data_IF_010371581327
#
_entry.id   IF_010371581327
#
_cell.length_a   1.000
_cell.length_b   1.000
_cell.length_c   1.000
_cell.angle_alpha   90.00
_cell.angle_beta   90.00
_cell.angle_gamma   90.00
#
_symmetry.space_group_name_H-M   'P 1'
#
loop_
_entity.id
_entity.type
_entity.pdbx_description
1 polymer ?
#
# COMPACT_ATOMS: atom_id res chain seq x y z
N UNK A 1 -31.59 12.31 15.84
CA UNK A 1 -30.74 10.95 16.33
C UNK A 1 -28.99 11.45 16.68
N UNK A 2 -29.00 10.99 17.79
CA UNK A 2 -28.17 11.34 18.96
C UNK A 2 -26.64 11.24 18.47
N UNK A 3 -25.89 12.43 18.67
CA UNK A 3 -24.44 12.86 17.78
C UNK A 3 -23.68 11.70 18.63
N UNK A 4 -23.00 11.05 17.79
CA UNK A 4 -22.02 10.24 18.23
C UNK A 4 -21.01 10.93 19.08
N UNK A 5 -20.68 10.69 20.37
CA UNK A 5 -19.38 11.14 21.04
C UNK A 5 -17.68 10.61 20.75
N UNK A 6 -16.97 11.22 21.25
CA UNK A 6 -15.57 10.61 21.16
C UNK A 6 -15.97 9.40 22.61
N UNK A 7 -16.50 10.09 23.61
CA UNK A 7 -16.00 8.74 24.35
C UNK A 7 -16.62 7.54 23.80
N UNK A 8 -18.22 7.63 22.88
CA UNK A 8 -18.85 6.14 22.27
C UNK A 8 -17.85 5.86 21.50
N UNK A 9 -16.84 6.39 20.70
CA UNK A 9 -16.00 5.90 19.96
C UNK A 9 -14.69 5.33 20.26
N UNK A 10 -14.50 6.15 21.67
CA UNK A 10 -13.34 5.20 22.31
C UNK A 10 -13.70 3.77 23.11
N UNK A 11 -14.79 4.15 23.48
CA UNK A 11 -15.17 2.64 23.88
C UNK A 11 -15.68 1.47 23.08
N UNK A 12 -16.06 1.94 21.59
CA UNK A 12 -16.43 1.08 20.65
C UNK A 12 -15.32 0.76 20.03
N UNK A 13 -14.12 1.01 20.01
CA UNK A 13 -12.73 0.52 19.69
C UNK A 13 -12.36 -0.45 20.82
N UNK A 14 -12.08 -0.27 22.51
CA UNK A 14 -12.20 -1.25 23.06
C UNK A 14 -13.06 -1.91 23.51
N UNK A 15 -13.81 -2.17 23.45
CA UNK A 15 -15.15 -3.30 22.55
C UNK A 15 -14.83 -4.18 21.80
N UNK A 16 -14.33 -3.36 20.43
CA UNK A 16 -14.31 -4.19 19.72
C UNK A 16 -12.41 -5.10 18.98
N UNK A 17 -11.86 -4.52 20.13
CA UNK A 17 -10.79 -5.72 20.30
C UNK A 17 -10.93 -6.30 21.33
N UNK A 18 -11.87 -6.24 22.85
CA UNK A 18 -12.57 -7.67 23.22
C UNK A 18 -13.34 -8.82 22.86
N UNK A 19 -13.59 -7.93 21.76
CA UNK A 19 -14.83 -8.88 20.92
C UNK A 19 -13.97 -9.80 20.17
N UNK A 20 -12.74 -9.21 19.24
CA UNK A 20 -11.84 -9.96 18.78
C UNK A 20 -11.14 -11.39 19.24
N UNK A 21 -10.45 -10.89 20.54
CA UNK A 21 -9.72 -11.41 21.75
C UNK A 21 -10.62 -12.54 22.17
N UNK A 22 -11.77 -12.81 22.13
CA UNK A 22 -13.02 -13.43 22.70
C UNK A 22 -13.07 -13.27 24.08
N UNK A 23 -12.48 -12.08 24.66
CA UNK A 23 -12.66 -11.87 25.97
C UNK A 23 -14.01 -11.64 26.51
N UNK A 24 -15.13 -10.95 25.52
CA UNK A 24 -16.31 -11.01 25.67
C UNK A 24 -17.31 -11.55 24.46
N UNK A 25 -18.49 -11.53 24.57
CA UNK A 25 -19.43 -11.84 23.99
C UNK A 25 -19.84 -10.40 22.81
N UNK A 26 -20.47 -10.58 21.82
CA UNK A 26 -20.85 -10.11 20.88
C UNK A 26 -21.97 -9.05 21.77
N UNK A 27 -22.56 -9.78 22.38
CA UNK A 27 -24.05 -9.36 23.05
C UNK A 27 -23.81 -8.48 23.99
N UNK A 28 -23.01 -8.96 25.05
CA UNK A 28 -22.35 -7.99 25.78
C UNK A 28 -21.60 -6.78 25.63
N UNK A 29 -20.47 -6.63 24.58
CA UNK A 29 -20.21 -5.74 24.38
C UNK A 29 -21.16 -4.40 23.27
N UNK A 30 -21.94 -4.62 22.72
CA UNK A 30 -22.75 -4.28 22.26
C UNK A 30 -24.30 -3.66 22.95
N UNK A 31 -24.21 -4.26 24.15
CA UNK A 31 -25.05 -3.95 25.51
C UNK A 31 -24.35 -2.66 26.13
N UNK A 32 -23.15 -3.07 26.45
CA UNK A 32 -22.11 -1.57 26.56
C UNK A 32 -22.69 -0.81 26.66
N UNK A 33 -22.45 -0.53 24.68
CA UNK A 33 -22.33 0.95 23.92
C UNK A 33 -23.54 1.76 23.70
N UNK A 34 -24.94 0.10 23.82
CA UNK A 34 -26.07 1.08 23.78
C UNK A 34 -26.58 1.70 25.19
N UNK A 35 -26.13 1.44 26.35
CA UNK A 35 -26.67 1.42 27.38
C UNK A 35 -25.65 2.81 27.82
N UNK A 36 -24.56 3.31 27.35
CA UNK A 36 -23.94 4.73 26.76
C UNK A 36 -24.67 5.61 25.67
N UNK A 37 -25.68 4.85 25.41
CA UNK A 37 -26.61 5.58 24.48
C UNK A 37 -26.96 5.87 22.70
N UNK A 38 -25.78 4.75 22.29
CA UNK A 38 -25.63 4.39 20.89
C UNK A 38 -26.59 3.60 20.67
N UNK A 39 -27.05 3.95 19.38
CA UNK A 39 -28.02 2.72 18.37
C UNK A 39 -27.59 1.91 18.46
N UNK A 40 -28.66 0.45 18.56
CA UNK A 40 -27.30 -0.83 18.33
C UNK A 40 -26.88 -0.87 16.74
N UNK A 41 -27.42 -0.41 15.73
CA UNK A 41 -26.56 -0.22 14.49
C UNK A 41 -25.76 0.47 14.49
N UNK A 42 -25.32 1.81 15.00
CA UNK A 42 -24.25 2.17 15.32
C UNK A 42 -23.28 1.58 15.83
N UNK A 43 -23.74 1.60 17.39
CA UNK A 43 -22.86 0.17 17.95
C UNK A 43 -22.33 -1.12 17.36
N UNK A 44 -22.68 -1.48 16.31
CA UNK A 44 -22.72 -2.72 15.44
C UNK A 44 -21.36 -2.35 14.13
N UNK A 45 -21.73 -1.08 14.01
CA UNK A 45 -20.82 -0.72 12.87
C UNK A 45 -19.53 -0.25 13.48
N UNK A 46 -19.42 0.37 14.64
CA UNK A 46 -17.87 0.85 14.85
C UNK A 46 -17.35 -0.40 15.54
N UNK A 47 -17.58 -1.56 16.10
CA UNK A 47 -17.28 -2.26 16.32
C UNK A 47 -16.90 -3.20 15.82
N UNK A 48 -17.23 -3.40 14.59
CA UNK A 48 -17.00 -4.20 13.49
C UNK A 48 -15.90 -3.52 12.59
N UNK A 49 -16.25 -2.03 12.14
CA UNK A 49 -14.75 -1.62 11.61
C UNK A 49 -13.47 -1.51 12.38
N UNK A 50 -13.72 -1.95 13.90
CA UNK A 50 -12.46 -2.20 14.51
C UNK A 50 -12.10 -3.55 13.87
N UNK A 51 -13.09 -4.48 13.77
CA UNK A 51 -12.33 -6.14 13.05
C UNK A 51 -12.17 -6.08 11.70
N UNK A 52 -12.76 -4.84 11.13
CA UNK A 52 -12.23 -5.36 9.55
C UNK A 52 -10.88 -4.29 9.48
N UNK A 53 -10.70 -3.15 10.00
CA UNK A 53 -9.31 -2.98 10.55
C UNK A 53 -8.00 -3.42 10.35
N UNK A 54 -8.57 -4.75 11.50
CA UNK A 54 -7.08 -5.78 12.01
C UNK A 54 -7.14 -6.69 11.21
N UNK A 55 -8.19 -7.23 10.35
CA UNK A 55 -7.99 -8.29 9.44
C UNK A 55 -7.95 -7.69 8.33
N UNK A 56 -8.37 -6.81 7.69
CA UNK A 56 -7.90 -6.30 5.77
C UNK A 56 -8.95 -6.53 5.47
N UNK A 57 -10.25 -6.76 5.87
CA UNK A 57 -11.24 -7.45 5.61
C UNK A 57 -12.18 -6.03 4.93
N UNK A 58 -12.65 -6.21 3.52
CA UNK A 58 -13.80 -5.29 3.08
C UNK A 58 -14.72 -4.42 4.14
N UNK A 59 -15.10 -3.68 4.36
CA UNK A 59 -16.11 -2.87 5.11
C UNK A 59 -17.27 -2.07 4.04
N UNK A 60 -18.35 -2.44 4.11
CA UNK A 60 -19.44 -1.53 4.01
C UNK A 60 -20.19 -0.66 4.89
N UNK A 61 -20.15 -1.02 6.09
CA UNK A 61 -20.61 0.17 7.38
C UNK A 61 -19.57 1.15 7.44
N UNK A 62 -20.33 2.57 7.38
CA UNK A 62 -19.86 4.06 7.68
C UNK A 62 -19.03 4.31 9.24
N UNK A 63 -18.49 4.63 9.39
CA UNK A 63 -18.04 5.48 10.85
C UNK A 63 -17.14 6.80 10.70
N UNK A 64 -17.64 7.58 11.09
CA UNK A 64 -17.50 9.43 11.11
C UNK A 64 -15.50 8.71 11.11
N UNK A 65 -15.37 10.12 10.60
CA UNK A 65 -13.76 10.60 10.01
C UNK A 65 -12.92 10.83 11.20
N UNK A 66 -13.86 10.95 12.81
CA UNK A 66 -12.60 11.08 13.79
C UNK A 66 -12.62 9.79 14.35
N UNK A 67 -13.83 8.73 14.44
CA UNK A 67 -13.61 7.65 14.26
C UNK A 67 -12.62 6.54 13.92
N UNK A 68 -12.25 7.09 12.26
CA UNK A 68 -11.60 6.32 11.62
C UNK A 68 -9.89 6.34 11.74
N UNK A 69 -9.32 8.09 12.18
CA UNK A 69 -8.25 8.53 12.75
C UNK A 69 -7.93 8.02 13.50
N UNK A 70 -8.95 7.99 14.88
CA UNK A 70 -8.95 7.52 15.89
C UNK A 70 -8.77 5.83 16.21
N UNK A 71 -8.97 5.12 14.92
CA UNK A 71 -9.26 3.56 15.19
C UNK A 71 -7.79 3.62 14.47
N UNK A 72 -7.26 4.32 13.58
CA UNK A 72 -5.82 3.84 12.38
C UNK A 72 -4.62 4.68 13.49
N UNK A 73 -4.71 5.50 14.76
CA UNK A 73 -3.73 6.27 15.78
C UNK A 73 -3.89 4.78 16.56
N UNK A 74 -4.87 4.55 17.52
CA UNK A 74 -5.07 3.09 18.32
C UNK A 74 -4.35 1.53 17.03
N UNK A 75 -4.96 1.78 16.53
CA UNK A 75 -3.66 0.55 15.51
C UNK A 75 -2.71 0.70 15.79
N UNK A 76 -2.31 1.87 15.05
CA UNK A 76 -0.82 2.45 15.07
C UNK A 76 0.57 1.44 16.42
N UNK A 77 -0.45 1.98 17.67
CA UNK A 77 -0.31 2.53 18.54
C UNK A 77 0.11 1.11 19.43
N UNK A 78 -0.98 0.31 19.28
CA UNK A 78 -1.61 -0.96 19.86
C UNK A 78 -0.59 -2.32 18.79
N UNK A 79 -0.54 -2.39 17.53
CA UNK A 79 -0.06 -3.18 17.01
C UNK A 79 1.25 -2.76 15.67
N UNK A 80 1.84 -1.25 15.94
CA UNK A 80 2.77 -0.77 15.10
C UNK A 80 2.30 -0.47 13.74
N UNK A 81 3.42 -0.63 12.69
CA UNK A 81 3.12 -0.70 11.49
C UNK A 81 2.66 -0.92 11.07
N UNK A 82 2.91 -2.73 10.72
CA UNK A 82 1.98 -3.58 10.64
C UNK A 82 0.65 -3.87 10.38
N UNK A 83 0.08 -3.67 11.72
CA UNK A 83 -1.38 -3.43 12.04
C UNK A 83 -1.94 -2.24 11.41
N UNK A 84 -1.47 -1.03 11.10
CA UNK A 84 -1.68 0.11 10.22
C UNK A 84 -1.98 -0.12 8.86
N UNK A 85 -0.58 -0.82 7.98
CA UNK A 85 -0.71 -0.90 6.61
C UNK A 85 -2.15 -2.06 6.53
N UNK A 86 -2.18 -3.26 7.59
CA UNK A 86 -3.71 -3.62 7.40
C UNK A 86 -4.79 -3.61 7.89
N UNK A 87 -4.95 -1.80 8.80
CA UNK A 87 -6.16 -1.53 8.68
C UNK A 87 -6.12 -0.34 7.31
N UNK A 88 -4.99 0.22 6.65
CA UNK A 88 -5.31 0.70 5.72
C UNK A 88 -5.25 -0.07 4.61
N UNK A 89 -5.25 -1.07 4.16
CA UNK A 89 -5.87 -2.06 3.50
C UNK A 89 -7.28 -1.81 3.30
N UNK A 90 -7.80 -2.34 4.52
CA UNK A 90 -9.81 -2.46 4.75
C UNK A 90 -10.47 -1.33 4.74
N UNK A 91 -9.56 -0.05 4.85
CA UNK A 91 -9.89 1.41 4.35
C UNK A 91 -9.76 2.39 3.09
N UNK A 92 -8.83 1.46 2.73
CA UNK A 92 -8.99 2.01 0.91
C UNK A 92 -9.83 0.99 0.26
N UNK A 93 -9.70 -0.26 0.40
CA UNK A 93 -11.11 -0.85 -0.12
C UNK A 93 -12.39 0.09 0.02
N UNK A 94 -12.83 0.53 1.39
CA UNK A 94 -13.70 0.74 1.49
C UNK A 94 -14.22 2.15 0.82
N UNK A 95 -12.98 3.10 0.23
CA UNK A 95 -13.20 4.28 -0.12
C UNK A 95 -13.22 3.73 -1.42
N UNK A 96 -12.88 2.74 -2.09
CA UNK A 96 -13.45 2.43 -3.82
C UNK A 96 -14.23 1.90 -3.78
N UNK A 97 -15.10 0.92 -3.07
CA UNK A 97 -16.36 0.83 -2.94
C UNK A 97 -16.89 1.98 -2.65
N UNK A 98 -17.14 2.96 -2.15
CA UNK A 98 -17.75 4.16 -1.92
C UNK A 98 -17.89 4.99 -2.70
N UNK A 99 -16.95 5.53 -3.74
CA UNK A 99 -16.40 6.11 -5.14
C UNK A 99 -17.07 5.48 -6.41
N UNK A 100 -17.04 3.72 -6.18
CA UNK A 100 -17.81 2.85 -7.35
C UNK A 100 -18.96 3.32 -7.64
N UNK A 101 -19.75 3.56 -6.23
CA UNK A 101 -20.88 3.53 -5.78
C UNK A 101 -21.95 4.63 -5.74
N UNK A 102 -21.23 5.14 -5.29
CA UNK A 102 -21.86 6.76 -4.98
C UNK A 102 -20.94 7.99 -5.32
N UNK A 103 -21.07 8.98 -6.08
CA UNK A 103 -21.02 10.23 -6.25
C UNK A 103 -20.95 11.14 -4.63
N UNK A 104 -20.48 9.99 -3.11
CA UNK A 104 -20.89 10.69 -2.56
C UNK A 104 -19.27 11.19 -2.12
N UNK A 105 -19.09 12.19 -1.52
CA UNK A 105 -17.46 12.65 -0.90
C UNK A 105 -16.95 12.13 -0.32
N UNK A 106 -15.81 11.18 -0.51
CA UNK A 106 -15.49 10.35 0.60
C UNK A 106 -13.90 11.28 1.26
N UNK A 107 -13.98 12.75 0.53
CA UNK A 107 -12.26 13.50 0.71
C UNK A 107 -12.43 13.67 2.01
N UNK A 108 -13.08 13.45 3.00
CA UNK A 108 -12.33 13.67 4.69
C UNK A 108 -11.60 12.12 4.83
N UNK A 109 -12.14 11.09 4.27
CA UNK A 109 -11.58 9.48 4.40
C UNK A 109 -10.09 9.32 3.88
N UNK A 110 -10.27 10.45 3.41
CA UNK A 110 -9.10 9.82 1.92
C UNK A 110 -7.73 11.15 2.38
N UNK A 111 -8.32 12.10 2.81
CA UNK A 111 -7.26 12.82 3.80
C UNK A 111 -6.87 12.11 4.70
N UNK A 112 -7.41 11.22 5.51
CA UNK A 112 -6.79 10.25 6.43
C UNK A 112 -6.09 9.29 6.38
N UNK A 113 -6.69 8.62 5.16
CA UNK A 113 -6.04 7.60 4.52
C UNK A 113 -4.58 7.61 4.05
N UNK A 114 -4.35 9.19 2.94
CA UNK A 114 -3.38 9.59 2.76
C UNK A 114 -2.36 10.25 3.94
N UNK A 115 -2.73 10.78 4.69
CA UNK A 115 -2.19 11.09 5.91
C UNK A 115 -0.92 9.91 6.54
N UNK A 116 -1.95 8.84 6.74
CA UNK A 116 -1.12 7.11 7.52
C UNK A 116 -0.51 6.71 6.60
N UNK A 117 -0.52 6.61 5.02
CA UNK A 117 0.21 6.44 4.44
C UNK A 117 1.69 7.16 4.15
N UNK A 118 1.60 8.35 4.20
CA UNK A 118 2.45 9.33 4.36
C UNK A 118 3.76 8.81 5.80
N UNK A 119 2.78 9.11 6.79
CA UNK A 119 3.44 8.69 8.10
C UNK A 119 4.23 6.87 8.15
N UNK A 120 3.65 6.25 7.55
CA UNK A 120 4.48 4.79 7.11
C UNK A 120 5.85 5.42 6.16
N UNK A 121 5.60 5.55 5.35
CA UNK A 121 6.72 6.28 4.04
C UNK A 121 7.67 6.46 4.74
N UNK A 122 7.81 7.25 5.54
CA UNK A 122 8.31 8.41 6.02
C UNK A 122 9.44 7.48 7.25
N UNK A 123 8.04 6.14 8.20
CA UNK A 123 9.08 5.58 9.09
C UNK A 123 9.60 4.69 8.55
N UNK A 124 10.07 4.44 7.25
CA UNK A 124 10.26 3.34 6.38
C UNK A 124 11.91 3.60 6.36
N UNK A 125 12.45 4.14 7.20
CA UNK A 125 14.22 3.80 6.67
C UNK A 125 14.86 3.13 6.02
N UNK A 126 15.18 2.58 4.46
CA UNK A 126 15.59 2.35 3.85
C UNK A 126 15.06 0.69 3.61
N UNK A 127 15.13 0.84 2.24
CA UNK A 127 14.55 -0.57 1.82
C UNK A 127 15.45 -2.32 2.07
N UNK A 128 15.02 -2.58 3.44
CA UNK A 128 15.99 -3.74 3.78
C UNK A 128 15.60 -5.06 2.99
N UNK A 129 16.48 -5.38 2.19
CA UNK A 129 16.98 -6.35 1.08
C UNK A 129 16.86 -7.76 2.04
N UNK A 130 16.32 -8.51 1.38
CA UNK A 130 16.00 -10.10 2.43
C UNK A 130 17.61 -10.56 2.57
N UNK A 131 19.02 -9.72 2.15
CA UNK A 131 20.24 -10.92 2.22
C UNK A 131 20.94 -9.72 3.03
N UNK A 132 20.24 -9.01 3.48
CA UNK A 132 21.06 -7.87 4.42
C UNK A 132 20.68 -8.43 6.01
N UNK A 133 21.06 -9.35 6.54
CA UNK A 133 20.74 -9.83 8.01
C UNK A 133 21.59 -9.94 8.89
N UNK A 134 21.51 -9.47 9.87
CA UNK A 134 22.74 -9.07 10.68
C UNK A 134 22.91 -10.47 11.35
N UNK A 135 24.18 -11.20 11.05
CA UNK A 135 24.26 -12.92 11.77
C UNK A 135 24.68 -13.00 12.98
N UNK A 136 24.66 -11.84 14.02
CA UNK A 136 24.46 -12.06 15.09
C UNK A 136 22.97 -11.67 15.96
N UNK A 137 22.17 -11.62 15.14
CA UNK A 137 20.67 -11.83 15.66
C UNK A 137 19.89 -12.88 15.31
N UNK A 138 19.34 -13.68 15.93
CA UNK A 138 18.13 -14.12 15.63
C UNK A 138 16.75 -14.07 15.01
N UNK A 139 16.27 -14.14 13.67
CA UNK A 139 15.10 -13.84 13.45
C UNK A 139 14.03 -14.69 13.58
N UNK A 140 12.84 -14.58 13.25
CA UNK A 140 11.93 -15.43 13.28
C UNK A 140 11.43 -15.14 11.89
N UNK A 141 11.52 -16.23 11.26
CA UNK A 141 11.12 -16.54 9.62
C UNK A 141 9.56 -17.11 9.62
N UNK A 142 8.72 -16.74 8.57
CA UNK A 142 7.56 -17.86 8.44
C UNK A 142 6.01 -16.68 9.31
N UNK A 143 6.40 -16.01 9.57
CA UNK A 143 5.40 -14.88 9.80
C UNK A 143 4.74 -14.13 8.38
N UNK A 144 3.69 -14.30 7.54
CA UNK A 144 2.86 -13.80 6.48
C UNK A 144 2.97 -11.89 6.74
N UNK A 145 3.53 -11.84 6.50
CA UNK A 145 3.52 -10.32 5.92
C UNK A 145 2.92 -10.12 4.85
N UNK A 146 1.81 -9.24 5.29
CA UNK A 146 0.98 -8.66 3.97
C UNK A 146 1.21 -6.89 3.87
N UNK A 147 1.92 -7.13 2.81
CA UNK A 147 2.77 -5.52 2.53
C UNK A 147 1.62 -5.32 1.66
N UNK A 148 0.99 -3.82 2.06
CA UNK A 148 0.40 -2.81 1.64
C UNK A 148 1.37 -2.50 0.06
N UNK A 149 0.95 -2.51 -0.95
CA UNK A 149 1.36 -2.16 -2.39
C UNK A 149 0.12 -1.25 -2.77
N UNK A 150 0.83 -0.19 -2.79
CA UNK A 150 0.01 1.44 -3.52
C UNK A 150 -0.04 0.61 -4.83
N UNK A 151 -1.29 0.10 -5.03
CA UNK A 151 -1.67 -0.73 -6.04
C UNK A 151 -2.45 0.66 -6.86
N UNK A 152 -1.72 1.91 -7.03
CA UNK A 152 -2.27 2.32 -8.14
C UNK A 152 -3.03 1.49 -9.57
N UNK A 153 -3.85 1.77 -9.70
CA UNK A 153 -4.46 1.28 -10.54
C UNK A 153 -3.82 1.52 -12.23
N UNK A 154 -3.00 -0.04 -12.19
CA UNK A 154 -2.14 0.06 -13.63
C UNK A 154 -2.95 0.12 -14.53
N UNK A 155 -3.43 0.84 -15.56
CA UNK A 155 -4.11 0.58 -17.01
C UNK A 155 -3.52 -0.57 -17.19
N UNK A 156 -3.91 -2.07 -17.40
CA UNK A 156 -3.80 -2.98 -18.49
C UNK A 156 -3.39 -2.83 -19.78
N UNK A 157 -4.25 -1.28 -20.59
CA UNK A 157 -4.36 -0.99 -21.89
C UNK A 157 -2.88 -0.33 -22.14
N UNK A 158 -2.84 0.57 -21.06
CA UNK A 158 -1.26 1.14 -21.35
C UNK A 158 -0.77 0.59 -21.59
N UNK A 159 -0.18 -0.62 -20.69
CA UNK A 159 0.77 -1.66 -20.25
C UNK A 159 0.59 -2.16 -21.47
N UNK A 160 -0.08 -2.77 -22.15
CA UNK A 160 0.05 -3.40 -23.52
C UNK A 160 0.34 -2.76 -24.82
N UNK A 161 -0.08 -1.50 -24.87
CA UNK A 161 0.47 -0.28 -25.79
C UNK A 161 1.84 0.09 -25.93
N UNK A 162 2.75 0.03 -24.17
CA UNK A 162 3.79 0.33 -24.26
C UNK A 162 4.70 -0.54 -24.72
N UNK A 163 4.53 -2.19 -24.23
CA UNK A 163 4.68 -2.81 -24.71
C UNK A 163 5.13 -3.07 -26.10
N UNK A 164 3.69 -3.13 -27.07
CA UNK A 164 3.66 -3.05 -28.68
C UNK A 164 4.36 -2.06 -28.99
N UNK A 165 4.84 -1.20 -28.18
CA UNK A 165 5.77 0.55 -28.90
C UNK A 165 7.15 0.11 -28.65
N UNK A 166 7.67 -0.26 -27.56
CA UNK A 166 9.31 -0.59 -27.01
C UNK A 166 9.15 -2.09 -27.19
N UNK A 167 8.70 -2.98 -27.41
CA UNK A 167 8.84 -4.85 -27.09
C UNK A 167 9.42 -4.66 -25.35
N UNK A 168 9.78 -6.21 -25.68
CA UNK A 168 10.31 -6.76 -24.37
C UNK A 168 11.57 -6.53 -23.81
N UNK A 169 11.94 -5.67 -24.28
CA UNK A 169 14.03 -5.67 -24.06
C UNK A 169 13.34 -4.52 -23.15
N UNK A 170 14.34 -4.29 -21.80
CA UNK A 170 15.04 -3.80 -20.86
C UNK A 170 15.31 -2.23 -21.68
N UNK A 171 14.97 -1.16 -21.23
CA UNK A 171 15.20 -0.19 -22.07
C UNK A 171 16.29 0.77 -21.60
N UNK A 172 16.72 -0.30 -20.40
CA UNK A 172 18.22 0.47 -19.72
C UNK A 172 19.25 -0.56 -20.02
N UNK A 173 19.56 -1.86 -19.64
CA UNK A 173 20.53 -2.68 -19.83
C UNK A 173 20.10 -3.79 -21.25
N UNK A 174 19.23 -3.52 -21.72
CA UNK A 174 18.53 -4.79 -23.29
C UNK A 174 18.33 -6.40 -22.58
N UNK A 175 18.10 -6.67 -21.50
CA UNK A 175 17.81 -7.68 -21.48
C UNK A 175 16.56 -7.96 -21.84
N UNK A 176 16.39 -9.18 -22.03
CA UNK A 176 15.18 -10.09 -22.72
C UNK A 176 15.05 -11.47 -22.11
N UNK A 177 13.72 -11.29 -21.21
CA UNK A 177 13.16 -12.41 -21.05
C UNK A 177 13.11 -14.11 -21.50
N UNK A 178 12.66 -13.92 -22.47
CA UNK A 178 12.62 -14.84 -23.68
C UNK A 178 13.76 -15.39 -23.83
N UNK A 179 14.90 -14.64 -24.99
CA UNK A 179 16.27 -15.08 -24.94
C UNK A 179 16.74 -15.36 -23.60
N UNK A 180 16.82 -14.97 -22.55
CA UNK A 180 17.08 -15.41 -21.44
C UNK A 180 16.90 -17.02 -20.71
N UNK A 181 15.27 -17.09 -20.48
CA UNK A 181 14.65 -17.83 -20.27
C UNK A 181 13.64 -19.13 -21.00
N UNK A 182 13.87 -18.87 -22.27
CA UNK A 182 13.14 -19.44 -23.19
C UNK A 182 11.32 -18.78 -23.15
N UNK A 183 10.48 -20.29 -22.79
CA UNK A 183 9.03 -19.87 -23.10
C UNK A 183 8.40 -19.14 -21.83
N UNK A 184 9.29 -20.15 -20.63
CA UNK A 184 9.04 -19.21 -19.28
C UNK A 184 9.31 -17.85 -19.28
N UNK A 185 10.28 -17.20 -19.89
CA UNK A 185 10.10 -15.59 -19.77
C UNK A 185 9.61 -15.22 -20.86
N UNK A 186 8.65 -15.15 -21.48
CA UNK A 186 7.84 -15.25 -22.52
C UNK A 186 6.73 -14.06 -22.00
N UNK A 187 6.50 -12.94 -22.69
CA UNK A 187 5.39 -11.57 -22.66
C UNK A 187 5.98 -11.19 -20.68
N UNK A 188 7.07 -11.67 -20.10
CA UNK A 188 7.40 -11.01 -18.77
C UNK A 188 8.56 -9.52 -19.44
N UNK A 189 7.50 -8.52 -18.49
CA UNK A 189 8.40 -7.12 -18.43
C UNK A 189 8.25 -6.11 -17.38
N UNK A 190 8.28 -5.88 -16.57
CA UNK A 190 8.08 -4.93 -15.83
C UNK A 190 7.65 -3.07 -16.80
N UNK A 191 7.00 -2.02 -16.42
CA UNK A 191 6.59 -0.99 -17.23
C UNK A 191 6.90 -0.03 -16.27
N UNK A 192 7.49 0.77 -16.11
CA UNK A 192 8.04 1.86 -15.06
C UNK A 192 7.24 3.31 -15.85
N UNK A 193 6.42 3.87 -14.36
CA UNK A 193 6.50 5.14 -15.31
C UNK A 193 7.36 6.27 -15.29
N UNK A 194 7.75 6.93 -15.69
CA UNK A 194 8.74 7.87 -16.20
C UNK A 194 8.50 8.52 -15.09
N UNK A 195 7.43 9.42 -14.71
CA UNK A 195 6.94 10.37 -14.35
C UNK A 195 5.79 9.78 -12.74
N UNK A 196 6.89 9.92 -11.98
CA UNK A 196 6.11 9.10 -10.46
C UNK A 196 4.64 9.93 -10.42
N UNK A 197 3.98 8.65 -10.41
CA UNK A 197 2.07 8.56 -10.24
C UNK A 197 1.98 9.47 -8.68
N UNK A 198 2.95 9.06 -7.67
CA UNK A 198 2.59 9.50 -6.21
C UNK A 198 2.87 11.00 -6.53
N UNK A 199 3.43 11.77 -7.59
CA UNK A 199 3.60 12.76 -7.14
C UNK A 199 2.55 13.66 -8.39
N UNK A 200 1.65 13.09 -9.06
CA UNK A 200 0.46 13.97 -9.89
C UNK A 200 -0.44 14.03 -9.35
N UNK A 201 -1.10 13.09 -7.88
CA UNK A 201 -1.95 13.70 -7.03
C UNK A 201 -3.49 13.49 -7.72
N UNK A 202 -3.63 13.45 -8.56
CA UNK A 202 -4.86 13.30 -9.49
C UNK A 202 -5.12 12.42 -10.81
N UNK A 203 -6.28 11.96 -10.95
CA UNK A 203 -6.84 11.25 -12.11
C UNK A 203 -5.88 11.95 -13.15
N UNK A 204 -5.35 10.79 -14.03
CA UNK A 204 -4.45 11.52 -15.57
C UNK A 204 -4.28 10.06 -15.84
N UNK A 205 -4.46 10.67 -17.25
CA UNK A 205 -4.67 10.62 -18.87
C UNK A 205 -2.96 9.61 -19.45
N UNK A 206 -2.72 8.50 -18.94
CA UNK A 206 -1.75 7.80 -19.33
C UNK A 206 -1.55 7.78 -20.64
N UNK A 207 -0.42 8.28 -21.18
CA UNK A 207 0.25 8.47 -22.55
C UNK A 207 1.31 7.05 -22.38
N UNK A 208 1.08 5.75 -23.19
CA UNK A 208 1.65 4.67 -23.07
C UNK A 208 3.32 4.91 -23.58
N UNK A 209 3.34 6.21 -24.70
CA UNK A 209 4.77 6.09 -25.39
C UNK A 209 5.64 6.96 -24.54
N UNK A 210 5.30 7.96 -23.73
CA UNK A 210 5.98 9.31 -23.08
C UNK A 210 6.14 8.81 -21.66
N UNK A 211 4.89 8.06 -20.95
CA UNK A 211 5.06 8.08 -19.66
C UNK A 211 4.74 6.96 -19.18
N UNK A 212 5.24 6.32 -20.12
CA UNK A 212 5.57 4.06 -19.75
C UNK A 212 7.09 3.86 -20.49
N UNK A 213 7.71 3.23 -20.12
CA UNK A 213 8.81 2.51 -20.49
C UNK A 213 9.21 1.13 -19.98
N UNK A 214 9.18 0.08 -20.47
CA UNK A 214 9.69 -1.38 -20.10
C UNK A 214 11.24 -1.71 -19.77
N UNK A 215 11.42 -1.97 -18.73
CA UNK A 215 12.27 -2.55 -17.95
C UNK A 215 13.01 -3.93 -17.33
N UNK A 216 13.54 -4.47 -16.66
CA UNK A 216 13.60 -5.28 -16.47
C UNK A 216 13.68 -5.58 -14.74
N UNK A 217 13.16 -6.15 -13.64
CA UNK A 217 12.78 -5.98 -12.51
C UNK A 217 14.13 -5.69 -11.45
N UNK A 218 15.43 -5.81 -12.52
CA UNK A 218 17.05 -5.61 -11.16
C UNK A 218 16.56 -3.61 -11.79
N UNK A 219 16.42 -3.52 -13.24
CA UNK A 219 16.93 -1.81 -13.53
C UNK A 219 15.52 -0.79 -12.76
N UNK A 220 14.41 -2.11 -13.20
CA UNK A 220 13.07 -0.82 -12.33
C UNK A 220 13.43 -1.08 -10.53
N UNK A 221 13.80 -2.04 -9.92
CA UNK A 221 14.28 -1.93 -8.63
C UNK A 221 15.54 -0.43 -8.39
N UNK A 222 16.34 -0.18 -8.96
CA UNK A 222 17.50 0.23 -9.27
C UNK A 222 17.14 2.06 -9.56
N UNK A 223 16.39 2.06 -10.49
CA UNK A 223 15.12 3.47 -10.89
C UNK A 223 14.73 3.93 -9.42
N UNK A 224 14.41 3.16 -8.60
CA UNK A 224 13.47 3.13 -7.20
C UNK A 224 14.36 3.52 -6.29
N UNK A 225 15.65 3.89 -6.31
CA UNK A 225 16.76 3.51 -5.34
C UNK A 225 16.94 5.36 -4.97
N UNK A 226 16.39 6.29 -5.17
CA UNK A 226 15.89 7.00 -4.75
C UNK A 226 14.43 7.98 -4.96
N UNK A 227 14.53 9.02 -4.51
CA UNK A 227 12.97 9.87 -4.87
C UNK A 227 13.15 11.07 -4.70
N UNK A 228 12.97 11.79 -5.95
CA UNK A 228 12.39 11.29 -7.29
C UNK A 228 13.29 10.26 -7.69
N UNK A 229 12.42 9.16 -8.80
CA UNK A 229 13.61 8.10 -8.95
C UNK A 229 13.89 8.46 -10.55
N UNK A 230 15.37 7.59 -10.43
CA UNK A 230 16.39 8.24 -11.82
C UNK A 230 15.44 8.06 -13.02
N UNK A 231 16.26 8.69 -13.83
CA UNK A 231 15.98 8.76 -15.53
C UNK A 231 16.54 7.44 -15.69
N UNK A 232 16.32 6.80 -17.05
CA UNK A 232 16.65 6.15 -17.50
C UNK A 232 17.96 6.09 -18.10
N UNK A 233 18.65 7.62 -18.12
CA UNK A 233 19.75 8.15 -18.81
C UNK A 233 20.58 8.07 -17.57
N UNK A 234 20.18 8.64 -16.40
CA UNK A 234 21.10 8.52 -15.18
C UNK A 234 21.26 7.16 -14.96
N UNK A 235 20.55 6.31 -14.73
CA UNK A 235 20.88 4.54 -14.51
C UNK A 235 21.47 4.03 -15.70
N UNK A 236 21.52 4.41 -17.04
CA UNK A 236 22.43 4.24 -17.79
C UNK A 236 23.61 4.55 -17.93
N UNK A 237 24.07 5.94 -17.15
CA UNK A 237 25.33 6.55 -17.03
C UNK A 237 26.02 5.84 -15.98
N UNK A 238 25.28 5.44 -14.91
CA UNK A 238 26.06 4.71 -13.85
C UNK A 238 26.36 3.76 -13.60
N UNK A 239 25.56 2.70 -14.92
CA UNK A 239 25.99 1.20 -15.04
C UNK A 239 27.44 1.59 -15.82
N UNK A 240 27.81 2.27 -16.99
CA UNK A 240 28.32 2.67 -17.95
C UNK A 240 29.97 3.26 -16.89
N UNK A 241 29.82 3.74 -15.79
CA UNK A 241 30.66 4.26 -15.35
C UNK A 241 31.64 3.04 -14.29
N UNK A 242 30.03 2.26 -13.64
CA UNK A 242 30.54 1.20 -13.09
C UNK A 242 31.15 0.01 -13.83
N UNK A 243 30.83 -0.26 -15.01
CA UNK A 243 32.03 -1.20 -16.53
C UNK A 243 32.82 -0.91 -16.40
N UNK A 244 33.44 0.50 -16.52
CA UNK A 244 34.57 1.30 -16.81
C UNK A 244 35.45 1.09 -15.93
N UNK A 245 35.19 1.58 -14.72
CA UNK A 245 35.57 1.12 -13.21
C UNK A 245 36.43 -0.33 -13.00
N UNK A 246 35.53 -1.27 -13.86
CA UNK A 246 36.64 -2.73 -13.34
C UNK A 246 37.09 -3.26 -14.00
N UNK A 247 37.49 -2.22 -15.28
CA UNK A 247 38.63 -2.88 -16.25
C UNK A 247 40.27 -2.15 -15.95
N UNK A 248 40.00 -1.37 -14.54
CA UNK A 248 41.57 -0.77 -13.75
C UNK A 248 42.08 -1.75 -13.21
N UNK A 249 41.37 -2.76 -12.45
CA UNK A 249 41.96 -3.70 -11.70
C UNK A 249 42.32 -5.20 -12.22
N UNK A 250 42.21 -5.31 -13.40
CA UNK A 250 42.34 -6.48 -14.64
C UNK A 250 43.49 -6.57 -14.97
N UNK A 251 44.38 -5.28 -14.97
CA UNK A 251 46.00 -5.15 -16.04
C UNK A 251 47.54 -5.31 -15.14
#
# INVERSE_FOLDING_TARGET
MGKITNEMVHKSYEIGKKIHQKQISRIDGLKVLTDLGMKNSSANYYVYNYIYFITGELFTGTINSYATDYYLKKILEDKGNSGLETALLSLSQHLDYYEDKSNASVKSRRDIYEKYIELIENNTSEPIYPDEVDPTKNYSEGKTKQVLVNNYERNPIARKKCIEHFGLNCQVCDFNFKEKFGDLGQNFIHVHHIVDISTIGKEYSVNPKTDLIPVCPNCHAMLHKQKPAYSISELKSIMRESTNGNNVYNS
#
